data_IF_522808048117
#
_entry.id   IF_522808048117
#
_cell.length_a   1.000
_cell.length_b   1.000
_cell.length_c   1.000
_cell.angle_alpha   90.00
_cell.angle_beta   90.00
_cell.angle_gamma   90.00
#
_symmetry.space_group_name_H-M   'P 1'
#
loop_
_entity.id
_entity.type
_entity.pdbx_description
1 polymer ?
#
# COMPACT_ATOMS: atom_id res chain seq x y z
N UNK A 1 -30.78 -1.02 37.47
CA UNK A 1 -29.82 0.11 37.63
C UNK A 1 -29.45 0.87 36.22
N UNK A 2 -29.61 2.37 37.17
CA UNK A 2 -29.16 3.46 35.91
C UNK A 2 -27.53 3.33 35.58
N UNK A 3 -26.99 2.95 34.44
CA UNK A 3 -25.74 2.89 34.20
C UNK A 3 -25.09 4.33 34.08
N UNK A 4 -24.79 5.25 35.50
CA UNK A 4 -23.97 6.68 35.21
C UNK A 4 -22.92 6.20 33.86
N UNK A 5 -22.60 7.17 33.44
CA UNK A 5 -21.36 6.81 32.46
C UNK A 5 -20.06 8.02 32.85
N UNK A 6 -19.19 7.28 33.57
CA UNK A 6 -17.85 7.70 34.01
C UNK A 6 -17.14 8.94 33.46
N UNK A 7 -17.31 9.91 33.98
CA UNK A 7 -16.70 11.33 33.02
C UNK A 7 -15.19 10.88 32.07
N UNK A 8 -14.72 11.55 31.52
CA UNK A 8 -13.75 11.08 30.12
C UNK A 8 -12.35 11.78 31.78
N UNK A 9 -11.26 10.43 31.48
CA UNK A 9 -10.10 10.62 31.91
C UNK A 9 -9.78 12.30 31.62
N UNK A 10 -9.21 13.20 32.04
CA UNK A 10 -8.26 14.65 31.82
C UNK A 10 -7.38 13.83 30.63
N UNK A 11 -7.35 14.61 29.59
CA UNK A 11 -6.15 14.30 28.74
C UNK A 11 -5.27 14.46 29.13
N UNK A 12 -3.67 13.67 29.36
CA UNK A 12 -2.69 14.14 29.81
C UNK A 12 -2.05 14.93 29.00
N UNK A 13 -1.74 15.62 29.83
CA UNK A 13 -0.45 16.96 29.53
C UNK A 13 0.36 16.68 28.25
N UNK A 14 0.77 17.17 27.06
CA UNK A 14 1.77 16.23 26.55
C UNK A 14 3.15 17.00 26.74
N UNK A 15 4.60 15.72 27.15
CA UNK A 15 5.87 16.58 27.33
C UNK A 15 5.85 17.76 26.52
N UNK A 16 6.42 18.93 26.82
CA UNK A 16 7.31 20.37 26.28
C UNK A 16 7.91 19.51 24.91
N UNK A 17 7.91 20.47 23.80
CA UNK A 17 8.69 19.92 22.74
C UNK A 17 10.33 19.52 22.83
N UNK A 18 10.60 18.70 22.27
CA UNK A 18 12.40 18.96 23.00
C UNK A 18 12.48 20.19 22.11
N UNK A 19 13.99 20.82 22.87
CA UNK A 19 14.66 21.65 21.92
C UNK A 19 15.10 21.30 20.92
N UNK A 20 15.08 22.06 19.69
CA UNK A 20 15.38 21.89 18.54
C UNK A 20 16.82 21.30 18.27
N UNK A 21 16.42 19.97 17.73
CA UNK A 21 17.68 19.06 17.23
C UNK A 21 18.22 20.03 15.89
N UNK A 22 19.32 21.12 16.22
CA UNK A 22 19.93 21.37 15.22
C UNK A 22 21.29 20.55 14.37
N UNK A 23 20.94 19.17 15.15
CA UNK A 23 21.70 18.16 14.64
C UNK A 23 21.29 16.59 14.11
N UNK A 24 19.83 17.07 13.43
CA UNK A 24 19.10 16.18 13.33
C UNK A 24 19.81 15.93 11.55
N UNK A 25 20.66 14.86 11.81
CA UNK A 25 21.67 14.43 10.64
C UNK A 25 20.70 14.60 9.48
N UNK A 26 20.46 15.04 8.65
CA UNK A 26 19.92 15.07 7.19
C UNK A 26 19.22 13.83 6.92
N UNK A 27 18.09 13.46 6.76
CA UNK A 27 18.05 11.99 5.87
C UNK A 27 18.15 11.81 4.89
N UNK A 28 18.71 11.57 4.65
CA UNK A 28 19.34 11.32 3.31
C UNK A 28 18.86 9.61 2.64
N UNK A 29 17.37 9.92 2.48
CA UNK A 29 16.53 8.83 1.88
C UNK A 29 17.20 8.05 0.76
N UNK A 30 17.89 6.63 1.25
CA UNK A 30 19.02 6.31 0.01
C UNK A 30 17.77 5.82 -1.19
N UNK A 31 17.86 6.59 -1.79
CA UNK A 31 17.15 6.43 -3.18
C UNK A 31 17.04 5.20 -3.90
N UNK A 32 18.18 4.24 -3.75
CA UNK A 32 18.01 2.77 -3.80
C UNK A 32 16.59 1.95 -3.98
N UNK A 33 15.72 2.77 -2.98
CA UNK A 33 14.19 2.04 -2.94
C UNK A 33 13.60 3.28 -3.53
N UNK A 34 13.63 4.14 -4.58
CA UNK A 34 12.76 4.64 -5.16
C UNK A 34 12.13 3.58 -6.40
N UNK A 35 11.15 3.62 -6.21
CA UNK A 35 10.27 2.83 -7.52
C UNK A 35 9.83 4.26 -8.36
N UNK A 36 10.47 3.97 -9.60
CA UNK A 36 10.14 4.94 -10.74
C UNK A 36 8.64 4.66 -11.29
N UNK A 37 7.63 5.29 -10.88
CA UNK A 37 6.38 5.43 -11.65
C UNK A 37 6.16 5.89 -12.67
N UNK A 38 5.86 4.95 -13.77
CA UNK A 38 5.83 5.66 -15.09
C UNK A 38 4.34 5.99 -14.94
N UNK A 39 4.27 7.66 -15.52
CA UNK A 39 3.14 7.97 -15.61
C UNK A 39 2.68 7.88 -16.84
N UNK A 40 1.12 7.69 -16.84
CA UNK A 40 0.44 7.66 -18.14
C UNK A 40 -0.48 5.88 -18.13
N UNK A 41 -2.35 6.18 -18.64
CA UNK A 41 -2.53 4.98 -18.92
C UNK A 41 -2.13 3.39 -19.57
N UNK A 42 -1.23 3.63 -20.56
CA UNK A 42 -0.73 2.53 -21.06
C UNK A 42 0.28 1.52 -20.33
N UNK A 43 0.63 2.73 -19.72
CA UNK A 43 1.98 1.58 -18.51
C UNK A 43 1.23 1.42 -17.40
N UNK A 44 0.39 2.45 -16.87
CA UNK A 44 -0.33 1.48 -16.08
C UNK A 44 -0.86 0.43 -15.66
N UNK A 45 -1.61 0.27 -17.77
CA UNK A 45 -2.16 -1.03 -18.21
C UNK A 45 -0.99 -2.19 -17.89
N UNK A 46 0.19 -1.75 -18.34
CA UNK A 46 1.31 -2.60 -18.84
C UNK A 46 1.47 -3.66 -17.06
N UNK A 47 1.32 -2.33 -15.96
CA UNK A 47 2.34 -2.93 -15.05
C UNK A 47 0.78 -4.34 -14.21
N UNK A 48 -0.41 -3.34 -14.20
CA UNK A 48 -1.29 -4.40 -14.11
C UNK A 48 -1.37 -6.01 -14.51
N UNK A 49 -1.28 -5.98 -16.38
CA UNK A 49 -0.87 -7.23 -16.75
C UNK A 49 0.02 -7.91 -16.25
N UNK A 50 1.33 -7.34 -16.38
CA UNK A 50 2.66 -7.68 -15.36
C UNK A 50 1.97 -8.71 -14.13
N UNK A 51 1.43 -7.73 -13.11
CA UNK A 51 1.10 -8.38 -11.91
C UNK A 51 0.45 -9.85 -11.71
N UNK A 52 -0.64 -9.54 -12.77
CA UNK A 52 -1.80 -10.68 -12.98
C UNK A 52 -0.97 -11.73 -13.96
N UNK A 53 0.13 -11.44 -14.96
CA UNK A 53 0.47 -12.31 -15.63
C UNK A 53 1.58 -13.49 -14.79
N UNK A 54 1.59 -13.35 -13.66
CA UNK A 54 2.95 -14.14 -12.85
C UNK A 54 1.78 -14.48 -10.97
N UNK A 55 2.16 -15.41 -10.37
CA UNK A 55 1.56 -15.78 -9.03
C UNK A 55 1.91 -15.42 -7.95
N UNK A 56 2.42 -14.32 -7.98
CA UNK A 56 2.46 -13.22 -7.15
C UNK A 56 1.11 -12.37 -6.21
N UNK A 57 0.30 -12.17 -7.16
CA UNK A 57 -0.86 -12.30 -6.55
C UNK A 57 -1.44 -13.66 -5.93
N UNK A 58 -1.54 -14.66 -5.66
CA UNK A 58 -1.85 -15.48 -5.15
C UNK A 58 -1.01 -15.43 -3.66
N UNK A 59 -0.09 -14.64 -3.19
CA UNK A 59 0.78 -14.46 -1.99
C UNK A 59 0.51 -13.03 -1.52
N UNK A 60 -0.62 -12.32 -2.07
CA UNK A 60 -0.60 -11.13 -1.49
C UNK A 60 -1.09 -10.91 0.04
N UNK A 61 -1.48 -12.01 0.61
CA UNK A 61 -1.99 -11.53 1.60
C UNK A 61 -0.74 -11.98 2.90
N UNK A 62 -0.07 -12.91 2.46
CA UNK A 62 1.52 -13.18 3.44
C UNK A 62 2.56 -12.23 2.71
N UNK A 63 2.37 -11.57 2.01
CA UNK A 63 3.15 -10.44 1.53
C UNK A 63 2.87 -9.13 1.86
N UNK A 64 1.89 -8.39 1.87
CA UNK A 64 1.82 -7.15 2.23
C UNK A 64 1.79 -6.88 2.99
N UNK A 65 2.77 -7.20 3.77
CA UNK A 65 3.05 -6.42 5.34
C UNK A 65 5.14 -6.40 4.82
N UNK A 66 5.51 -6.63 4.09
CA UNK A 66 6.80 -6.52 3.73
C UNK A 66 7.38 -5.32 3.41
N UNK A 67 8.24 -4.88 4.04
CA UNK A 67 9.27 -3.35 4.24
C UNK A 67 9.90 -3.49 2.67
N UNK A 68 10.45 -4.57 2.09
CA UNK A 68 11.65 -4.69 1.15
C UNK A 68 11.46 -5.98 0.72
N UNK A 69 12.14 -6.36 -0.67
CA UNK A 69 11.69 -7.30 -1.79
C UNK A 69 11.05 -7.03 -2.57
N UNK A 70 11.15 -7.59 -4.09
CA UNK A 70 10.30 -7.21 -5.09
C UNK A 70 8.61 -8.20 -4.79
N UNK A 71 7.94 -7.81 -5.51
CA UNK A 71 6.26 -8.11 -5.18
C UNK A 71 5.69 -8.35 -4.16
N UNK A 72 5.91 -7.61 -3.08
CA UNK A 72 5.22 -7.76 -1.77
C UNK A 72 3.97 -7.18 -1.56
N UNK A 73 3.96 -5.88 -3.07
CA UNK A 73 2.61 -5.91 -3.13
C UNK A 73 2.19 -5.53 -4.57
N UNK A 74 1.22 -5.02 -4.79
CA UNK A 74 0.77 -4.63 -6.53
C UNK A 74 1.27 -3.47 -6.80
N UNK A 75 1.86 -2.32 -5.72
CA UNK A 75 1.83 -1.08 -5.84
C UNK A 75 1.30 -0.13 -6.87
N UNK A 76 0.29 -0.45 -6.79
CA UNK A 76 -0.53 0.28 -7.71
C UNK A 76 -1.35 1.48 -7.14
N UNK A 77 -1.19 2.11 -5.93
CA UNK A 77 -1.80 3.42 -5.35
C UNK A 77 -1.03 4.40 -6.35
N UNK A 78 0.11 4.52 -7.02
CA UNK A 78 0.37 5.91 -7.61
C UNK A 78 -0.66 5.61 -8.89
N UNK A 79 -0.46 4.70 -9.34
CA UNK A 79 -1.22 4.54 -10.49
C UNK A 79 -2.79 4.97 -10.71
N UNK A 80 -3.56 4.29 -9.47
CA UNK A 80 -4.90 4.63 -8.85
C UNK A 80 -5.06 6.06 -8.85
N UNK A 81 -4.38 6.60 -7.97
CA UNK A 81 -4.09 8.31 -7.42
C UNK A 81 -4.23 8.86 -8.89
N UNK A 82 -3.54 8.57 -9.47
CA UNK A 82 -3.83 9.40 -11.09
C UNK A 82 -4.86 9.36 -12.09
N UNK A 83 -5.65 8.21 -11.67
CA UNK A 83 -6.73 7.87 -12.59
C UNK A 83 -6.36 6.95 -13.51
N UNK A 84 -4.94 6.88 -13.93
CA UNK A 84 -4.52 5.85 -14.94
C UNK A 84 -5.07 4.22 -15.36
N UNK A 85 -5.53 3.56 -14.15
CA UNK A 85 -6.74 2.83 -13.98
C UNK A 85 -7.68 3.19 -13.12
N UNK A 86 -8.75 2.40 -12.87
CA UNK A 86 -9.62 2.33 -12.34
C UNK A 86 -9.65 0.94 -11.33
N UNK A 87 -10.42 0.89 -10.07
CA UNK A 87 -10.38 -0.51 -9.20
C UNK A 87 -11.24 -1.30 -9.92
N UNK A 88 -11.98 -1.08 -11.10
CA UNK A 88 -13.23 -1.62 -11.50
C UNK A 88 -12.19 -2.62 -13.02
N UNK A 89 -10.88 -2.04 -13.56
CA UNK A 89 -10.24 -2.72 -14.47
C UNK A 89 -9.39 -3.72 -13.48
N UNK A 90 -9.02 -3.38 -11.79
CA UNK A 90 -8.10 -4.15 -11.56
C UNK A 90 -9.29 -5.29 -10.77
N UNK A 91 -10.58 -5.78 -10.60
CA UNK A 91 -10.97 -6.11 -10.50
C UNK A 91 -11.23 -7.33 -11.15
N UNK A 92 -11.48 -6.80 -12.67
CA UNK A 92 -12.16 -7.50 -13.94
C UNK A 92 -10.48 -8.33 -14.35
N UNK A 93 -9.26 -8.10 -13.68
CA UNK A 93 -8.01 -8.37 -13.99
C UNK A 93 -7.92 -9.93 -13.06
N UNK A 94 -8.24 -9.52 -11.82
CA UNK A 94 -8.16 -10.23 -11.15
C UNK A 94 -9.21 -11.87 -11.24
N UNK A 95 -10.51 -11.43 -11.63
CA UNK A 95 -11.45 -12.41 -12.12
C UNK A 95 -10.93 -13.28 -13.19
N UNK A 96 -10.29 -12.81 -14.11
CA UNK A 96 -9.68 -13.50 -14.93
C UNK A 96 -8.58 -14.02 -14.84
N UNK A 97 -7.67 -13.51 -13.74
CA UNK A 97 -6.53 -14.73 -12.75
C UNK A 97 -7.17 -15.66 -12.12
N UNK A 98 -7.88 -15.51 -11.13
CA UNK A 98 -8.57 -16.29 -10.50
C UNK A 98 -9.07 -17.58 -11.50
N UNK A 99 -10.31 -17.47 -12.93
CA UNK A 99 -10.27 -18.32 -13.58
C UNK A 99 -9.21 -18.96 -14.16
N UNK A 100 -8.06 -18.38 -14.23
CA UNK A 100 -6.83 -19.36 -15.18
C UNK A 100 -6.11 -19.87 -14.08
N UNK A 101 -5.60 -19.35 -12.46
CA UNK A 101 -4.87 -19.66 -11.56
C UNK A 101 -5.32 -20.41 -10.32
N UNK A 102 -6.98 -19.79 -9.94
CA UNK A 102 -8.04 -20.76 -8.84
C UNK A 102 -7.60 -19.61 -8.08
N UNK A 103 -8.83 -19.18 -7.05
CA UNK A 103 -8.79 -18.34 -6.15
C UNK A 103 -8.45 -18.66 -4.65
N UNK A 104 -7.67 -18.21 -4.16
CA UNK A 104 -7.13 -18.21 -2.67
C UNK A 104 -7.53 -17.40 -2.03
N UNK A 105 -6.69 -17.50 -0.46
CA UNK A 105 -7.42 -16.25 0.73
C UNK A 105 -6.49 -15.06 0.10
N UNK A 106 -5.44 -14.98 -0.82
CA UNK A 106 -5.02 -13.39 -1.30
C UNK A 106 -6.00 -13.39 -2.63
N UNK A 107 -6.62 -13.81 -3.16
CA UNK A 107 -6.97 -13.26 -4.40
C UNK A 107 -8.71 -13.33 -4.34
#
# INVERSE_FOLDING_TARGET
EEIEPKLPIATPQLPPRPNRVSDLAEFKANSSYSIKVAAGEAQAQQQLQQYFQTDVALTYKETRNALFGEHFSTRFSPILAYGAISPRQIKQALTQFEQQRGANEST
#
